data_IF_039653932709
#
_entry.id   IF_039653932709
#
_cell.length_a   1.000
_cell.length_b   1.000
_cell.length_c   1.000
_cell.angle_alpha   90.00
_cell.angle_beta   90.00
_cell.angle_gamma   90.00
#
_symmetry.space_group_name_H-M   'P 1'
#
loop_
_entity.id
_entity.type
_entity.pdbx_description
1 polymer ?
#
# COMPACT_ATOMS: atom_id res chain seq x y z
N UNK A 1 0.49 4.94 -21.16
CA UNK A 1 1.41 5.48 -20.57
C UNK A 1 1.22 3.73 -19.43
N UNK A 2 2.26 2.94 -19.53
CA UNK A 2 2.47 2.25 -18.87
C UNK A 2 2.23 2.14 -17.63
N UNK A 3 0.79 2.04 -16.55
CA UNK A 3 0.78 1.84 -15.11
C UNK A 3 2.29 1.43 -14.72
N UNK A 4 3.04 1.83 -13.85
CA UNK A 4 4.15 1.39 -13.67
C UNK A 4 3.97 0.38 -12.50
N UNK A 5 4.51 -0.73 -12.13
CA UNK A 5 4.12 -1.97 -11.13
C UNK A 5 4.61 -1.46 -10.11
N UNK A 6 3.86 -1.56 -8.82
CA UNK A 6 3.61 -1.27 -7.58
C UNK A 6 5.01 -2.09 -7.05
N UNK A 7 5.36 -3.34 -7.32
CA UNK A 7 6.12 -4.08 -6.74
C UNK A 7 7.41 -3.65 -6.81
N UNK A 8 7.75 -3.19 -8.29
CA UNK A 8 8.83 -2.48 -8.23
C UNK A 8 9.62 -1.82 -8.04
N UNK A 9 9.02 -0.59 -7.39
CA UNK A 9 9.46 0.31 -5.70
C UNK A 9 9.22 -0.74 -4.69
N UNK A 10 8.70 -1.32 -4.19
CA UNK A 10 9.11 -1.95 -2.98
C UNK A 10 10.03 -3.01 -3.15
N UNK A 11 10.24 -3.60 -4.43
CA UNK A 11 11.60 -4.39 -4.53
C UNK A 11 12.91 -3.99 -4.17
N UNK A 12 12.90 -2.83 -4.75
CA UNK A 12 13.78 -1.78 -4.42
C UNK A 12 14.29 -0.96 -3.35
N UNK A 13 12.96 -0.84 -2.68
CA UNK A 13 13.29 -0.64 -1.11
C UNK A 13 14.20 -1.82 -0.36
N UNK A 14 13.52 -2.92 -0.51
CA UNK A 14 13.97 -3.99 0.24
C UNK A 14 15.55 -4.61 -0.42
N UNK A 15 16.22 -4.14 -1.50
CA UNK A 15 17.51 -4.37 -2.30
C UNK A 15 17.85 -3.16 -1.66
N UNK A 16 17.80 -2.13 -1.71
CA UNK A 16 18.49 -1.03 -0.65
C UNK A 16 18.42 -1.41 1.02
N UNK A 17 17.91 -1.51 1.45
CA UNK A 17 17.93 -2.74 3.03
C UNK A 17 18.53 -3.37 2.94
N UNK A 18 18.56 -4.39 2.09
CA UNK A 18 19.93 -5.51 1.77
C UNK A 18 21.19 -5.48 1.94
N UNK A 19 21.24 -4.30 1.14
CA UNK A 19 22.74 -3.38 1.22
C UNK A 19 23.32 -2.56 2.64
N UNK A 20 22.30 -2.14 2.79
CA UNK A 20 22.40 -1.06 4.58
C UNK A 20 22.50 -2.28 5.43
N UNK A 21 21.83 -3.28 5.40
CA UNK A 21 22.04 -4.48 6.56
C UNK A 21 22.11 -5.58 6.22
N UNK A 22 22.84 -6.31 5.63
CA UNK A 22 23.78 -7.23 5.36
C UNK A 22 23.26 -8.74 5.72
N UNK A 23 22.91 -8.64 7.50
CA UNK A 23 22.56 -9.77 8.43
C UNK A 23 20.87 -10.07 7.67
N UNK A 24 20.27 -8.68 7.43
CA UNK A 24 18.53 -9.18 6.60
C UNK A 24 19.08 -9.59 4.98
N UNK A 25 20.18 -9.60 4.61
CA UNK A 25 19.99 -9.84 2.88
C UNK A 25 19.41 -10.86 2.30
N UNK A 26 19.74 -12.25 2.87
CA UNK A 26 18.80 -13.42 2.66
C UNK A 26 17.38 -13.43 2.89
N UNK A 27 16.82 -12.52 4.08
CA UNK A 27 15.41 -12.46 4.65
C UNK A 27 14.88 -11.60 3.00
N UNK A 28 15.51 -10.36 2.75
CA UNK A 28 14.60 -9.46 1.86
C UNK A 28 15.03 -9.79 0.65
N UNK A 29 15.59 -10.38 0.44
CA UNK A 29 15.78 -11.28 -0.98
C UNK A 29 15.17 -12.27 -1.27
N UNK A 30 14.76 -13.25 -0.33
CA UNK A 30 13.65 -14.21 -0.45
C UNK A 30 12.09 -13.73 -0.71
N UNK A 31 12.29 -12.47 0.11
CA UNK A 31 10.69 -11.65 0.08
C UNK A 31 10.56 -10.93 -1.27
N UNK A 32 11.39 -10.66 -1.65
CA UNK A 32 12.01 -9.96 -3.54
C UNK A 32 10.77 -10.51 -4.28
N UNK A 33 11.33 -12.61 -4.58
CA UNK A 33 11.50 -13.44 -4.84
C UNK A 33 9.79 -13.67 -5.09
N UNK A 34 9.28 -13.67 -3.91
CA UNK A 34 7.81 -14.16 -3.71
C UNK A 34 6.33 -13.16 -3.39
N UNK A 35 6.87 -11.71 -4.15
CA UNK A 35 6.29 -10.40 -3.68
C UNK A 35 4.94 -10.86 -5.38
N UNK A 36 4.14 -10.66 -5.16
CA UNK A 36 3.19 -10.48 -6.49
C UNK A 36 2.39 -9.05 -6.36
N UNK A 37 2.16 -8.83 -7.56
CA UNK A 37 1.45 -7.03 -7.50
C UNK A 37 0.02 -7.71 -7.66
N UNK A 38 -0.79 -7.31 -6.67
CA UNK A 38 -2.67 -7.74 -6.99
C UNK A 38 -2.91 -6.71 -7.87
N UNK A 39 -2.60 -5.40 -8.04
CA UNK A 39 -2.73 -4.58 -9.56
C UNK A 39 -2.55 -5.23 -10.71
N UNK A 40 -2.14 -6.46 -11.27
CA UNK A 40 -1.95 -6.59 -12.54
C UNK A 40 -3.23 -6.84 -12.85
N UNK A 41 -3.87 -7.73 -12.52
CA UNK A 41 -5.39 -8.28 -12.91
C UNK A 41 -6.02 -7.19 -13.77
N UNK A 42 -5.83 -6.09 -13.10
CA UNK A 42 -6.88 -4.75 -13.32
C UNK A 42 -6.15 -3.74 -14.32
N UNK A 43 -5.45 -4.00 -13.98
CA UNK A 43 -3.84 -3.47 -14.98
C UNK A 43 -4.28 -3.70 -16.30
N UNK A 44 -4.23 -5.21 -16.88
CA UNK A 44 -3.86 -5.73 -17.93
C UNK A 44 -5.76 -5.87 -18.26
N UNK A 45 -6.50 -5.54 -17.98
CA UNK A 45 -8.20 -5.77 -18.14
C UNK A 45 -8.23 -6.84 -17.88
N UNK A 46 -7.64 -8.06 -17.28
CA UNK A 46 -8.05 -9.46 -17.46
C UNK A 46 -9.44 -9.34 -16.19
N UNK A 47 -9.69 -8.83 -15.20
CA UNK A 47 -10.67 -8.64 -14.14
C UNK A 47 -10.89 -6.91 -14.67
N UNK A 48 -12.49 -6.44 -15.14
CA UNK A 48 -12.86 -5.18 -15.42
C UNK A 48 -14.35 -4.79 -14.72
N UNK A 49 -14.55 -3.91 -14.72
CA UNK A 49 -16.19 -3.43 -14.14
C UNK A 49 -16.45 -1.92 -14.39
N UNK A 50 -17.40 -1.13 -14.83
CA UNK A 50 -17.94 -0.24 -15.11
C UNK A 50 -17.30 0.43 -13.50
N UNK A 51 -17.33 0.21 -12.86
CA UNK A 51 -17.34 0.79 -11.07
C UNK A 51 -15.68 1.43 -10.81
N UNK A 52 -14.76 0.50 -11.59
CA UNK A 52 -13.53 0.84 -11.59
C UNK A 52 -13.44 2.15 -11.95
N UNK A 53 -13.76 2.79 -12.60
CA UNK A 53 -13.99 3.74 -13.70
C UNK A 53 -12.53 3.78 -14.57
N UNK A 54 -11.97 2.82 -15.07
CA UNK A 54 -11.00 2.75 -15.93
C UNK A 54 -9.70 2.43 -15.11
N UNK A 55 -9.57 2.44 -13.49
CA UNK A 55 -8.43 2.80 -12.55
C UNK A 55 -8.52 1.36 -12.42
N UNK A 56 -7.03 0.69 -12.04
CA UNK A 56 -6.46 -0.24 -11.04
C UNK A 56 -6.08 0.22 -10.12
N UNK A 57 -6.22 1.56 -9.37
CA UNK A 57 -5.62 1.54 -7.98
C UNK A 57 -6.66 1.03 -6.89
N UNK A 58 -6.18 0.47 -6.11
CA UNK A 58 -6.82 0.08 -4.70
C UNK A 58 -7.97 1.10 -4.26
N UNK A 59 -7.57 2.34 -4.46
CA UNK A 59 -8.96 3.17 -3.87
C UNK A 59 -10.43 3.42 -4.97
N UNK A 60 -9.96 2.44 -6.18
CA UNK A 60 -11.13 2.50 -6.96
C UNK A 60 -11.35 0.92 -7.10
N UNK A 61 -10.50 0.05 -7.36
CA UNK A 61 -11.36 -1.26 -6.65
C UNK A 61 -11.68 -2.07 -5.48
N UNK A 62 -11.49 -1.15 -4.33
CA UNK A 62 -11.67 -1.58 -3.23
C UNK A 62 -12.71 -1.45 -2.84
N UNK A 63 -13.50 0.13 -3.44
CA UNK A 63 -14.81 -0.01 -2.86
C UNK A 63 -16.05 -0.42 -3.80
N UNK A 64 -15.40 -0.90 -4.67
CA UNK A 64 -16.58 -1.64 -6.07
C UNK A 64 -16.47 -3.19 -5.38
N UNK A 65 -15.72 -3.96 -4.96
CA UNK A 65 -15.33 -5.41 -4.51
C UNK A 65 -15.56 -5.16 -3.17
N UNK A 66 -15.40 -4.51 -1.88
CA UNK A 66 -15.72 -5.03 -0.59
C UNK A 66 -15.76 -3.22 -0.13
N UNK A 67 -16.76 -2.41 -0.55
CA UNK A 67 -17.27 -1.26 0.09
C UNK A 67 -17.14 -0.50 1.31
N UNK A 68 -17.23 -1.76 2.47
CA UNK A 68 -17.03 -1.77 3.84
C UNK A 68 -15.38 -1.28 4.33
N UNK A 69 -14.67 -1.75 3.42
CA UNK A 69 -13.30 -1.56 3.57
C UNK A 69 -12.57 0.05 2.97
N UNK A 70 -13.48 0.76 2.44
CA UNK A 70 -13.36 2.07 1.73
C UNK A 70 -12.81 3.44 3.10
N UNK A 71 -11.92 4.20 2.87
CA UNK A 71 -10.99 4.70 3.86
C UNK A 71 -11.99 6.20 3.86
N UNK A 72 -12.69 6.07 3.72
CA UNK A 72 -13.89 7.44 4.05
C UNK A 72 -13.91 7.48 5.67
N UNK A 73 -13.71 6.88 6.33
CA UNK A 73 -14.02 6.95 7.88
C UNK A 73 -12.07 7.39 8.60
N UNK A 74 -10.97 6.93 7.61
CA UNK A 74 -9.58 7.59 8.06
C UNK A 74 -9.38 9.11 8.20
N UNK A 75 -8.30 9.65 8.71
CA UNK A 75 -7.30 10.45 8.54
C UNK A 75 -6.88 10.92 7.93
N UNK A 76 -5.85 9.95 7.24
CA UNK A 76 -5.10 9.42 6.30
C UNK A 76 -5.72 8.55 5.47
N UNK A 77 -6.05 9.11 4.57
CA UNK A 77 -6.41 8.21 2.73
C UNK A 77 -5.38 8.00 1.84
N UNK A 78 -4.15 8.77 2.05
CA UNK A 78 -3.05 8.71 0.46
C UNK A 78 -2.03 8.68 0.86
N UNK A 79 -1.39 7.61 0.51
CA UNK A 79 -0.03 7.04 0.90
C UNK A 79 1.41 8.10 1.07
N UNK A 80 0.58 9.29 -0.13
CA UNK A 80 2.05 10.07 -0.01
C UNK A 80 1.81 11.12 0.89
N UNK A 81 0.92 11.53 1.38
CA UNK A 81 0.09 12.28 2.38
C UNK A 81 0.99 11.41 4.31
N UNK A 82 0.72 10.01 4.14
CA UNK A 82 1.64 9.49 5.23
C UNK A 82 2.85 9.40 5.47
N UNK A 83 3.34 9.27 3.90
CA UNK A 83 5.30 9.27 3.81
C UNK A 83 5.52 10.94 4.35
N UNK A 84 4.87 11.76 3.93
CA UNK A 84 5.17 13.04 4.18
C UNK A 84 4.68 13.71 5.69
N UNK A 85 3.60 13.48 6.55
CA UNK A 85 3.04 13.26 7.74
C UNK A 85 4.35 12.48 8.56
N UNK A 86 4.43 11.22 8.05
CA UNK A 86 5.82 10.22 8.97
C UNK A 86 6.79 10.94 9.27
N UNK A 87 7.55 11.37 8.17
CA UNK A 87 8.64 12.74 7.69
C UNK A 87 8.59 14.09 8.63
N UNK A 88 7.49 14.71 8.88
CA UNK A 88 7.38 16.10 9.51
C UNK A 88 7.65 15.10 11.26
N UNK A 89 7.11 14.62 11.50
CA UNK A 89 6.46 13.85 12.96
C UNK A 89 7.54 13.11 13.60
N UNK A 90 8.46 13.03 12.45
CA UNK A 90 9.87 11.75 13.08
C UNK A 90 11.31 12.51 12.57
N UNK A 91 11.48 12.89 11.79
CA UNK A 91 12.81 13.99 11.71
C UNK A 91 12.53 14.96 11.28
N UNK A 92 11.36 16.08 10.89
CA UNK A 92 11.91 17.40 10.90
C UNK A 92 11.38 18.03 12.13
N UNK A 93 10.14 17.75 13.38
CA UNK A 93 9.38 18.38 14.27
C UNK A 93 9.34 17.28 14.97
N UNK A 94 10.19 15.86 15.68
CA UNK A 94 10.06 14.77 16.73
C UNK A 94 9.42 15.60 17.97
N UNK A 95 9.75 16.96 18.38
CA UNK A 95 8.51 17.55 19.55
C UNK A 95 7.30 18.23 19.49
N UNK A 96 6.75 17.78 17.42
CA UNK A 96 5.31 17.98 17.40
C UNK A 96 4.25 17.35 18.80
N UNK A 97 3.34 18.58 19.03
CA UNK A 97 2.30 18.16 19.93
C UNK A 97 1.32 16.75 19.31
N UNK A 98 1.04 17.56 17.90
CA UNK A 98 -0.04 16.01 17.07
C UNK A 98 0.88 14.91 16.73
N UNK A 99 2.59 14.98 17.09
CA UNK A 99 3.05 13.56 16.96
C UNK A 99 1.90 12.56 17.20
N UNK A 100 1.46 12.01 17.93
CA UNK A 100 0.95 10.94 18.81
C UNK A 100 -0.23 10.72 17.95
N UNK A 101 -1.11 11.80 18.20
CA UNK A 101 -2.27 11.35 16.90
C UNK A 101 -1.70 11.09 15.74
N UNK A 102 -0.96 11.96 14.69
CA UNK A 102 -0.53 11.59 13.17
C UNK A 102 -0.41 10.03 13.49
N UNK A 103 0.62 9.42 14.56
CA UNK A 103 0.99 7.58 14.83
C UNK A 103 0.23 7.05 14.44
N UNK A 104 -1.10 7.13 15.51
CA UNK A 104 -2.18 6.65 15.78
C UNK A 104 -2.95 6.82 14.08
N UNK A 105 -2.94 7.70 13.88
CA UNK A 105 -3.73 7.92 11.94
C UNK A 105 -2.67 7.16 11.18
N UNK A 106 -1.63 7.22 11.28
CA UNK A 106 -0.89 6.21 10.04
C UNK A 106 -1.26 4.88 10.25
N UNK A 107 -1.05 4.23 12.08
CA UNK A 107 -1.42 3.16 12.41
C UNK A 107 -2.78 2.85 11.72
N UNK A 108 -4.03 3.38 11.75
CA UNK A 108 -5.06 3.31 11.45
C UNK A 108 -4.79 3.17 9.62
N UNK A 109 -4.34 3.50 9.29
CA UNK A 109 -4.20 3.91 7.46
C UNK A 109 -3.42 2.68 6.82
N UNK A 110 -2.30 2.32 8.04
CA UNK A 110 -1.26 1.17 7.16
C UNK A 110 -2.45 -0.16 7.51
N UNK A 111 -2.96 -0.21 8.56
CA UNK A 111 -4.00 -1.37 9.06
C UNK A 111 -5.07 -1.71 8.08
N UNK A 112 -5.29 -0.41 7.54
CA UNK A 112 -6.68 -0.38 6.45
C UNK A 112 -5.98 -0.78 4.75
N UNK A 113 -4.93 -0.12 4.62
CA UNK A 113 -4.33 -0.33 3.41
C UNK A 113 -3.85 -2.16 3.39
N UNK A 114 -3.17 -2.84 3.96
CA UNK A 114 -3.04 -4.13 4.78
C UNK A 114 -4.25 -5.05 4.54
N UNK A 115 -5.10 -4.90 5.08
CA UNK A 115 -6.22 -5.66 4.89
C UNK A 115 -7.07 -5.28 3.85
N UNK A 116 -7.20 -4.37 3.23
CA UNK A 116 -7.57 -3.98 1.67
C UNK A 116 -7.07 -5.04 0.47
N UNK A 117 -5.56 -4.81 0.73
CA UNK A 117 -4.94 -6.27 -0.29
C UNK A 117 -5.52 -7.51 -0.10
N UNK A 118 -5.51 -7.83 1.56
CA UNK A 118 -5.45 -9.20 1.61
C UNK A 118 -7.44 -9.43 1.51
N UNK A 119 -8.51 -8.32 1.39
CA UNK A 119 -9.69 -8.64 0.93
C UNK A 119 -9.69 -8.81 -0.13
N UNK A 120 -9.15 -8.26 -0.79
CA UNK A 120 -9.50 -8.02 -2.40
C UNK A 120 -8.76 -9.31 -2.64
N UNK A 121 -7.75 -10.20 -2.12
CA UNK A 121 -7.13 -11.33 -2.81
C UNK A 121 -8.25 -12.32 -2.55
N UNK A 122 -9.17 -12.25 -1.32
CA UNK A 122 -9.89 -13.29 -0.73
C UNK A 122 -10.97 -13.23 -2.14
N UNK A 123 -11.49 -11.64 -2.13
CA UNK A 123 -12.43 -11.70 -3.34
C UNK A 123 -12.06 -12.10 -4.55
N UNK A 124 -10.78 -12.48 -5.37
CA UNK A 124 -10.78 -12.36 -6.31
C UNK A 124 -10.12 -14.38 -6.31
N UNK A 125 -9.90 -15.02 -5.01
CA UNK A 125 -9.71 -16.37 -5.26
C UNK A 125 -11.18 -17.03 -5.17
N UNK A 126 -12.02 -16.21 -4.78
CA UNK A 126 -13.72 -16.38 -4.40
C UNK A 126 -14.41 -16.58 -5.82
N UNK A 127 -14.01 -15.64 -7.19
CA UNK A 127 -14.45 -15.81 -8.40
C UNK A 127 -13.86 -17.35 -9.42
#
# INVERSE_FOLDING_TARGET
>A
MGKQEVSGFEKSRNTEMAAAFPEHAAFLGDLNERVIDLMQPFSDETITDPAFMGSASIKKILPALVPELAYDDLDIKEGASASRLWKEVTLANPAALERDKVYADLVDYCTRDTWAMVAIHKTLMAM
#
